data_IF_339426170573
#
_entry.id   IF_339426170573
#
_cell.length_a   1.000
_cell.length_b   1.000
_cell.length_c   1.000
_cell.angle_alpha   90.00
_cell.angle_beta   90.00
_cell.angle_gamma   90.00
#
_symmetry.space_group_name_H-M   'P 1'
#
loop_
_entity.id
_entity.type
_entity.pdbx_description
1 polymer ?
#
# COMPACT_ATOMS: atom_id res chain seq x y z
N UNK A 1 -12.17 -5.24 -19.61
CA UNK A 1 -11.29 -5.99 -18.78
C UNK A 1 -11.82 -5.98 -17.46
N UNK A 2 -12.72 -7.39 -17.33
CA UNK A 2 -13.52 -7.26 -16.82
C UNK A 2 -12.77 -7.24 -14.53
N UNK A 3 -11.67 -7.52 -15.10
CA UNK A 3 -11.23 -7.56 -13.65
C UNK A 3 -10.45 -6.59 -13.52
N UNK A 4 -10.04 -5.81 -14.30
CA UNK A 4 -9.96 -3.88 -14.05
C UNK A 4 -10.93 -3.26 -13.65
N UNK A 5 -12.59 -3.55 -14.21
CA UNK A 5 -13.54 -2.83 -13.78
C UNK A 5 -13.73 -3.46 -12.17
N UNK A 6 -13.78 -4.47 -12.25
CA UNK A 6 -14.19 -5.23 -10.87
C UNK A 6 -13.12 -4.42 -10.02
N UNK A 7 -12.18 -4.00 -10.20
CA UNK A 7 -10.93 -3.51 -9.09
C UNK A 7 -11.36 -2.29 -8.66
N UNK A 8 -11.31 -1.53 -9.85
CA UNK A 8 -11.86 0.00 -9.89
C UNK A 8 -13.00 0.18 -8.70
N UNK A 9 -14.17 -0.67 -9.59
CA UNK A 9 -15.24 -0.21 -8.27
C UNK A 9 -14.97 -0.44 -6.84
N UNK A 10 -13.93 -1.24 -6.39
CA UNK A 10 -14.09 -1.81 -5.08
C UNK A 10 -13.13 -0.60 -4.36
N UNK A 11 -11.79 -0.34 -5.52
CA UNK A 11 -10.92 0.87 -4.90
C UNK A 11 -11.57 2.18 -4.73
N UNK A 12 -12.77 2.47 -5.61
CA UNK A 12 -13.81 3.89 -5.28
C UNK A 12 -14.77 3.46 -4.10
N UNK A 13 -15.07 2.16 -4.01
CA UNK A 13 -16.16 2.32 -2.86
C UNK A 13 -14.93 2.37 -1.62
N UNK A 14 -13.82 2.04 -1.52
CA UNK A 14 -13.17 1.85 -0.49
C UNK A 14 -12.56 3.83 -0.34
N UNK A 15 -12.29 4.65 -1.30
CA UNK A 15 -12.35 5.87 -1.07
C UNK A 15 -13.41 6.34 -0.43
N UNK A 16 -14.44 6.03 -0.33
CA UNK A 16 -15.62 6.45 0.42
C UNK A 16 -15.91 6.23 1.50
N UNK A 17 -15.63 5.48 2.15
CA UNK A 17 -15.20 4.87 3.19
C UNK A 17 -14.06 5.08 4.37
N UNK A 18 -13.47 6.02 3.42
CA UNK A 18 -12.50 7.06 4.32
C UNK A 18 -12.59 8.28 5.48
N UNK A 19 -13.08 8.48 5.73
CA UNK A 19 -14.12 9.47 6.66
C UNK A 19 -13.07 10.57 7.51
N UNK A 20 -12.22 9.59 7.84
CA UNK A 20 -11.26 10.19 8.99
C UNK A 20 -9.85 10.90 8.13
N UNK A 21 -9.61 10.91 7.27
CA UNK A 21 -8.76 11.31 6.57
C UNK A 21 -7.57 10.26 6.52
N UNK A 22 -6.52 10.29 5.27
CA UNK A 22 -5.52 9.43 5.38
C UNK A 22 -4.39 9.33 6.08
N UNK A 23 -4.13 8.34 6.49
CA UNK A 23 -2.74 7.85 7.27
C UNK A 23 -1.51 7.34 5.81
N UNK A 24 -0.58 7.86 6.46
CA UNK A 24 0.54 7.62 5.66
C UNK A 24 0.21 5.76 5.03
N UNK A 25 0.04 4.86 6.18
CA UNK A 25 0.04 3.26 5.81
C UNK A 25 -1.20 2.92 5.02
N UNK A 26 -2.31 4.15 5.07
CA UNK A 26 -3.20 4.04 4.03
C UNK A 26 -3.14 4.14 2.74
N UNK A 27 -2.50 5.73 2.45
CA UNK A 27 -1.88 5.96 0.80
C UNK A 27 -1.03 4.75 0.62
N UNK A 28 -0.51 4.38 1.28
CA UNK A 28 0.67 3.29 0.58
C UNK A 28 -0.12 2.09 0.19
N UNK A 29 -0.75 1.30 0.74
CA UNK A 29 -1.83 0.63 0.46
C UNK A 29 -3.01 0.74 -0.22
N UNK A 30 -3.28 1.69 -0.51
CA UNK A 30 -4.32 2.01 -1.62
C UNK A 30 -3.54 2.55 -3.61
N UNK A 31 -2.03 3.38 -3.03
CA UNK A 31 -1.73 2.94 -4.18
C UNK A 31 -1.02 1.78 -4.53
N UNK A 32 -0.42 0.98 -3.59
CA UNK A 32 -0.38 -0.50 -4.34
C UNK A 32 -1.55 -0.99 -4.62
N UNK A 33 -2.40 -1.27 -4.00
CA UNK A 33 -3.94 -1.71 -4.46
C UNK A 33 -4.51 -1.55 -5.97
N UNK A 34 -3.99 -0.01 -6.32
CA UNK A 34 -4.79 0.74 -7.59
C UNK A 34 -3.24 -0.26 -8.48
N UNK A 35 -1.81 0.47 -8.61
CA UNK A 35 -1.22 -0.17 -9.36
C UNK A 35 -1.41 0.60 -10.74
N UNK A 36 -1.10 0.07 -11.84
CA UNK A 36 -1.17 0.96 -13.05
C UNK A 36 -3.00 1.55 -13.23
N UNK A 37 -3.88 1.03 -12.59
CA UNK A 37 -5.09 1.75 -12.43
C UNK A 37 -5.51 2.85 -11.49
N UNK A 38 -4.22 3.64 -10.75
CA UNK A 38 -4.62 4.65 -10.44
C UNK A 38 -5.34 6.44 -11.04
N UNK A 39 -4.39 6.48 -12.03
CA UNK A 39 -4.50 7.50 -12.82
C UNK A 39 -6.45 7.35 -13.33
N UNK A 40 -7.00 6.31 -13.17
CA UNK A 40 -8.37 5.92 -14.16
C UNK A 40 -9.07 5.99 -12.79
N UNK A 41 -8.84 5.49 -11.45
CA UNK A 41 -9.39 5.35 -9.95
C UNK A 41 -9.16 7.36 -9.69
N UNK A 42 -8.67 7.67 -9.69
CA UNK A 42 -8.80 9.34 -9.44
C UNK A 42 -10.05 9.93 -10.53
N UNK A 43 -9.97 9.51 -11.85
CA UNK A 43 -10.77 10.33 -13.00
C UNK A 43 -12.05 9.44 -12.54
N UNK A 44 -12.25 8.56 -12.19
CA UNK A 44 -13.79 7.85 -11.77
C UNK A 44 -14.03 8.44 -10.28
N UNK A 45 -13.59 8.73 -9.48
CA UNK A 45 -13.60 9.41 -8.42
C UNK A 45 -14.01 10.87 -8.16
N UNK A 46 -13.63 11.76 -9.17
CA UNK A 46 -14.27 13.18 -9.25
C UNK A 46 -14.86 12.88 -10.18
N UNK A 47 -15.45 11.74 -11.03
CA UNK A 47 -16.71 11.95 -11.77
C UNK A 47 -17.37 12.32 -10.80
N UNK A 48 -17.27 11.04 -9.69
CA UNK A 48 -18.47 11.39 -8.72
C UNK A 48 -18.62 12.38 -7.73
N UNK A 49 -17.73 13.07 -7.72
CA UNK A 49 -17.79 14.96 -7.22
C UNK A 49 -18.71 15.53 -7.72
N UNK A 50 -19.97 15.19 -8.67
CA UNK A 50 -21.03 15.91 -9.79
C UNK A 50 -22.15 15.59 -9.22
N UNK A 51 -22.01 15.35 -7.77
CA UNK A 51 -23.66 15.43 -7.24
C UNK A 51 -24.26 16.62 -7.02
N UNK A 52 -26.10 16.22 -7.11
CA UNK A 52 -26.97 17.13 -7.18
C UNK A 52 -26.25 18.21 -5.91
N UNK A 53 -25.96 17.42 -4.78
CA UNK A 53 -25.89 18.34 -3.50
C UNK A 53 -24.38 18.94 -3.82
N UNK A 54 -24.52 20.49 -3.62
CA UNK A 54 -23.09 20.97 -4.17
C UNK A 54 -22.14 21.23 -2.78
N UNK A 55 -22.84 21.28 -1.94
CA UNK A 55 -22.46 21.13 -0.29
C UNK A 55 -21.20 19.28 -0.24
N UNK A 56 -21.88 18.06 -0.71
CA UNK A 56 -21.75 17.39 -0.24
C UNK A 56 -19.99 16.98 -1.78
N UNK A 57 -20.34 17.51 -3.19
CA UNK A 57 -19.64 17.33 -4.12
C UNK A 57 -18.62 18.23 -3.58
N UNK A 58 -18.58 19.68 -3.43
CA UNK A 58 -17.18 20.26 -2.56
C UNK A 58 -16.14 19.73 -1.50
N UNK A 59 -17.36 18.70 -0.34
CA UNK A 59 -16.62 18.34 0.26
C UNK A 59 -15.59 16.97 -0.29
N UNK A 60 -16.36 15.85 -0.84
CA UNK A 60 -15.89 14.35 -1.77
C UNK A 60 -14.74 15.33 -3.03
N UNK A 61 -15.02 16.39 -3.72
CA UNK A 61 -13.69 17.17 -4.08
C UNK A 61 -12.25 17.74 -3.02
N UNK A 62 -12.86 18.04 -2.36
CA UNK A 62 -11.58 18.82 -0.93
C UNK A 62 -11.06 17.24 -0.59
N UNK A 63 -12.02 15.94 -0.84
CA UNK A 63 -11.02 14.93 0.30
C UNK A 63 -10.17 14.02 -0.86
N UNK A 64 -10.63 14.09 -2.04
CA UNK A 64 -9.69 13.99 -3.69
C UNK A 64 -8.67 14.46 -3.42
N UNK A 65 -8.69 15.77 -3.24
CA UNK A 65 -7.52 16.81 -3.80
C UNK A 65 -6.55 16.69 -2.58
N UNK A 66 -6.81 16.23 -1.20
CA UNK A 66 -6.11 15.89 0.01
C UNK A 66 -5.25 14.79 -0.40
N UNK A 67 -6.56 13.71 -0.87
CA UNK A 67 -5.40 12.24 -0.99
C UNK A 67 -4.58 12.43 -2.10
N UNK A 68 -4.78 13.05 -3.30
CA UNK A 68 -3.56 13.40 -4.10
C UNK A 68 -2.70 13.83 -3.77
N UNK A 69 -2.80 15.48 -2.70
CA UNK A 69 -1.40 16.01 -2.32
C UNK A 69 -0.63 14.79 -1.56
N UNK A 70 -1.16 13.89 -0.54
CA UNK A 70 -0.93 12.95 0.11
C UNK A 70 -0.14 12.16 -0.74
N UNK A 71 -0.76 11.52 -1.64
CA UNK A 71 0.13 10.60 -2.70
C UNK A 71 1.50 11.39 -3.05
N UNK A 72 0.98 12.51 -4.05
CA UNK A 72 2.79 12.94 -4.25
C UNK A 72 3.48 13.27 -3.72
N UNK A 73 3.05 13.66 -2.35
CA UNK A 73 4.01 13.71 -1.30
C UNK A 73 5.08 12.24 -0.48
N UNK A 74 4.17 11.07 -0.33
CA UNK A 74 4.85 10.03 -0.47
C UNK A 74 5.22 9.64 -1.76
N UNK A 75 5.24 9.82 -2.62
CA UNK A 75 5.89 9.12 -4.17
C UNK A 75 7.04 10.36 -3.94
N UNK A 76 7.43 11.62 -3.79
CA UNK A 76 8.71 12.32 -3.80
C UNK A 76 9.29 11.62 -3.04
N UNK A 77 9.33 11.14 -1.45
CA UNK A 77 9.72 10.73 -0.33
C UNK A 77 10.04 9.38 0.19
N UNK A 78 9.90 8.51 -0.80
CA UNK A 78 9.26 7.13 -0.60
C UNK A 78 9.60 6.04 -1.93
N UNK A 79 9.33 6.81 -2.83
CA UNK A 79 9.41 5.79 -4.17
C UNK A 79 8.28 4.99 -4.83
N UNK A 80 7.34 5.95 -4.16
CA UNK A 80 5.85 4.39 -4.21
C UNK A 80 5.72 3.72 -5.04
N UNK A 81 6.23 4.51 -6.32
CA UNK A 81 6.39 3.60 -7.68
C UNK A 81 6.50 2.49 -8.26
N UNK A 82 7.91 2.18 -7.35
CA UNK A 82 9.04 0.73 -6.99
C UNK A 82 8.15 0.50 -5.91
N UNK A 83 7.26 0.37 -5.29
CA UNK A 83 6.91 -0.54 -3.69
C UNK A 83 7.56 -1.74 -3.89
N UNK A 84 7.95 -1.86 -2.94
CA UNK A 84 8.73 -2.96 -2.47
C UNK A 84 9.53 -3.20 -1.43
N UNK A 85 9.63 -4.95 -0.86
CA UNK A 85 10.07 -5.19 0.30
C UNK A 85 11.46 -4.53 0.91
N UNK A 86 12.31 -3.76 1.65
CA UNK A 86 13.09 -3.67 2.37
C UNK A 86 14.08 -4.73 1.63
N UNK A 87 14.00 -5.48 1.34
CA UNK A 87 14.79 -6.90 1.34
C UNK A 87 13.92 -7.80 0.42
N UNK A 88 15.04 -7.81 -0.62
CA UNK A 88 15.03 -9.12 -1.52
C UNK A 88 15.08 -10.59 -0.92
N UNK A 89 14.21 -11.42 -2.08
CA UNK A 89 14.61 -12.81 -2.24
C UNK A 89 16.04 -13.52 -1.75
N UNK A 90 16.84 -13.05 -2.31
CA UNK A 90 17.75 -13.81 -1.83
C UNK A 90 18.89 -12.97 -0.79
N UNK A 91 18.98 -12.03 0.17
CA UNK A 91 18.79 -11.16 1.08
C UNK A 91 17.92 -12.39 2.09
N UNK A 92 17.06 -12.67 2.11
CA UNK A 92 15.89 -13.51 3.37
C UNK A 92 16.53 -14.53 2.94
N UNK A 93 17.06 -15.09 1.93
CA UNK A 93 17.59 -16.55 2.08
C UNK A 93 18.86 -16.53 2.70
N UNK A 94 19.90 -15.75 2.15
CA UNK A 94 21.10 -15.62 3.14
C UNK A 94 20.68 -15.47 4.57
N UNK A 95 20.16 -14.58 5.22
CA UNK A 95 19.98 -13.87 5.95
C UNK A 95 19.54 -15.35 7.65
N UNK A 96 18.32 -15.53 6.77
CA UNK A 96 17.58 -17.13 7.53
C UNK A 96 18.23 -18.19 7.24
N UNK A 97 19.09 -18.22 6.25
CA UNK A 97 19.73 -19.69 6.12
C UNK A 97 18.50 -20.67 5.12
N UNK A 98 17.37 -20.08 4.19
CA UNK A 98 16.99 -20.96 3.85
C UNK A 98 16.94 -21.04 1.60
N UNK A 99 15.97 -22.39 1.73
CA UNK A 99 16.52 -22.33 0.04
C UNK A 99 14.98 -21.79 -0.53
N UNK A 100 14.75 -21.34 -1.82
CA UNK A 100 13.89 -20.62 -2.17
C UNK A 100 12.36 -22.35 -2.34
N UNK A 101 11.88 -20.80 -1.58
CA UNK A 101 9.93 -22.04 -0.93
C UNK A 101 9.03 -21.18 -0.62
N UNK A 102 8.03 -21.44 -0.06
CA UNK A 102 7.44 -21.13 0.48
C UNK A 102 7.76 -20.09 1.69
N UNK A 103 8.70 -20.34 2.45
CA UNK A 103 9.20 -19.49 3.84
C UNK A 103 9.57 -18.48 3.26
N UNK A 104 10.41 -18.48 2.14
CA UNK A 104 10.74 -17.10 2.04
C UNK A 104 9.76 -16.14 0.87
N UNK A 105 8.60 -16.86 0.40
CA UNK A 105 7.58 -16.10 0.23
C UNK A 105 6.70 -15.01 1.08
N UNK A 106 6.73 -15.99 2.27
CA UNK A 106 5.74 -15.81 3.48
C UNK A 106 6.61 -14.67 4.55
N UNK A 107 8.17 -14.72 4.40
CA UNK A 107 8.84 -13.15 4.61
C UNK A 107 8.72 -11.91 4.11
N UNK A 108 8.52 -12.37 2.65
CA UNK A 108 9.05 -11.66 1.79
C UNK A 108 7.42 -10.75 1.70
N UNK A 109 6.59 -11.52 2.12
CA UNK A 109 5.18 -10.92 2.24
C UNK A 109 5.22 -10.23 3.87
N UNK A 110 5.57 -11.10 4.75
CA UNK A 110 5.78 -9.99 6.08
C UNK A 110 6.94 -8.67 6.01
N UNK A 111 7.54 -9.00 4.84
CA UNK A 111 8.43 -7.48 4.45
C UNK A 111 7.48 -6.52 3.84
N UNK A 112 7.10 -6.81 3.12
CA UNK A 112 5.82 -5.93 2.10
C UNK A 112 5.03 -5.59 3.42
N UNK A 113 4.22 -5.77 4.49
CA UNK A 113 3.20 -5.76 5.14
C UNK A 113 3.95 -4.43 5.65
N UNK A 114 4.72 -4.81 7.10
CA UNK A 114 5.96 -4.09 7.07
C UNK A 114 6.50 -2.58 6.39
N UNK A 115 6.43 -2.60 5.32
CA UNK A 115 7.04 -1.38 4.28
C UNK A 115 5.54 -0.66 4.09
N UNK A 116 4.20 -1.18 3.68
CA UNK A 116 3.16 -0.30 4.04
C UNK A 116 2.93 0.37 5.02
N UNK A 117 3.60 -0.78 6.33
CA UNK A 117 2.84 0.06 7.29
C UNK A 117 3.63 0.75 8.50
N UNK A 118 5.12 0.57 8.06
CA UNK A 118 5.85 1.88 8.72
C UNK A 118 6.75 2.66 7.30
N UNK A 119 6.39 2.45 6.63
CA UNK A 119 7.35 3.32 5.55
C UNK A 119 8.82 2.40 5.43
N UNK A 120 9.96 2.70 4.85
CA UNK A 120 11.14 2.20 4.24
C UNK A 120 11.57 2.43 5.49
N UNK A 121 12.45 1.28 6.56
CA UNK A 121 13.32 1.10 7.60
C UNK A 121 14.67 0.98 7.35
N UNK A 122 14.94 0.68 5.99
CA UNK A 122 16.71 0.06 5.94
C UNK A 122 16.77 -1.42 5.99
N UNK A 123 17.78 -1.32 5.31
CA UNK A 123 18.63 -2.73 5.60
C UNK A 123 18.68 -3.43 7.25
N UNK A 124 19.21 -2.90 7.75
CA UNK A 124 19.71 -3.16 9.15
C UNK A 124 18.45 -3.71 9.76
N UNK A 125 17.34 -2.79 9.78
CA UNK A 125 16.18 -2.38 10.51
C UNK A 125 15.64 -3.85 9.95
N UNK A 126 15.22 -3.61 8.73
CA UNK A 126 14.41 -5.12 7.91
C UNK A 126 14.60 -6.22 8.29
N UNK A 127 16.29 -6.29 8.39
CA UNK A 127 16.44 -7.88 9.24
C UNK A 127 16.28 -7.84 10.43
N UNK A 128 16.39 -7.23 11.68
CA UNK A 128 16.19 -7.22 12.54
C UNK A 128 14.30 -7.56 13.23
N UNK A 129 13.49 -6.89 11.95
CA UNK A 129 12.21 -7.09 12.40
C UNK A 129 11.93 -8.44 11.80
N UNK A 130 12.84 -8.86 10.72
CA UNK A 130 12.61 -10.25 9.89
C UNK A 130 12.91 -11.15 10.93
N UNK A 131 14.31 -11.25 11.85
CA UNK A 131 14.34 -12.26 12.38
C UNK A 131 13.24 -12.35 13.85
N UNK A 132 12.85 -11.49 14.26
CA UNK A 132 11.93 -11.43 15.26
C UNK A 132 10.81 -12.20 14.69
N UNK A 133 10.22 -11.65 13.79
CA UNK A 133 9.07 -12.13 13.13
C UNK A 133 9.43 -14.23 12.92
N UNK A 134 10.47 -14.35 12.34
CA UNK A 134 10.98 -15.88 12.07
C UNK A 134 10.86 -16.37 13.63
N UNK A 135 11.29 -15.45 14.29
CA UNK A 135 11.54 -16.26 15.77
C UNK A 135 10.49 -16.93 16.51
N UNK A 136 9.18 -15.82 16.09
CA UNK A 136 7.90 -16.25 17.42
C UNK A 136 7.34 -17.07 16.11
N UNK A 137 7.33 -17.33 14.81
CA UNK A 137 6.52 -18.20 14.04
C UNK A 137 7.14 -19.41 14.01
N UNK A 138 8.42 -19.55 14.58
CA UNK A 138 9.28 -20.90 14.82
C UNK A 138 8.60 -21.34 16.69
N UNK A 139 8.33 -20.14 17.10
CA UNK A 139 8.43 -20.46 18.92
C UNK A 139 7.15 -21.33 18.52
N UNK A 140 5.97 -20.71 17.63
CA UNK A 140 4.51 -20.80 17.70
C UNK A 140 4.07 -22.36 17.44
N UNK A 141 5.43 -23.18 16.94
CA UNK A 141 5.25 -24.82 16.66
C UNK A 141 5.23 -25.51 17.49
#
# INVERSE_FOLDING_TARGET
DVEAVTRLVFLHLRFHTYKMGWTDSAVRRFVRDAGDLLPELIELTRCDCTTRNERKAQELSRRMDELEVRIDELLAREELASLRPDLDGNTVMMHLGLTPGRDVGDALDFLMELRLEEGPLGEDEAKRRLDAWWAERNSAV
#
